data_IF_975224589571
#
_entry.id   IF_975224589571
#
_cell.length_a   1.000
_cell.length_b   1.000
_cell.length_c   1.000
_cell.angle_alpha   90.00
_cell.angle_beta   90.00
_cell.angle_gamma   90.00
#
_symmetry.space_group_name_H-M   'P 1'
#
loop_
_entity.id
_entity.type
_entity.pdbx_description
1 polymer ?
#
# COMPACT_ATOMS: atom_id res chain seq x y z
N UNK A 1 -48.00 31.12 -26.57
CA UNK A 1 -47.11 30.14 -25.38
C UNK A 1 -47.16 28.81 -25.62
N UNK A 2 -46.38 28.41 -26.68
CA UNK A 2 -46.78 27.23 -26.83
C UNK A 2 -45.33 26.22 -27.33
N UNK A 3 -44.41 27.13 -27.25
CA UNK A 3 -42.55 26.31 -27.82
C UNK A 3 -41.74 26.02 -26.74
N UNK A 4 -42.12 25.96 -25.49
CA UNK A 4 -41.09 25.61 -24.66
C UNK A 4 -41.61 24.18 -24.15
N UNK A 5 -42.55 23.87 -24.38
CA UNK A 5 -43.06 22.28 -24.06
C UNK A 5 -42.56 21.00 -24.92
N UNK A 6 -42.28 21.55 -26.35
CA UNK A 6 -41.70 20.03 -26.78
C UNK A 6 -39.84 20.01 -26.61
N UNK A 7 -39.53 20.73 -26.16
CA UNK A 7 -37.78 21.08 -25.70
C UNK A 7 -37.70 20.13 -24.39
N UNK A 8 -38.78 19.41 -24.04
CA UNK A 8 -38.54 18.73 -22.84
C UNK A 8 -38.60 17.54 -22.92
N UNK A 9 -39.47 17.10 -23.53
CA UNK A 9 -39.50 15.79 -24.11
C UNK A 9 -38.87 14.99 -24.89
N UNK A 10 -37.58 15.36 -25.56
CA UNK A 10 -36.32 15.04 -26.19
C UNK A 10 -35.20 15.12 -24.56
N UNK A 11 -35.49 14.29 -24.07
CA UNK A 11 -33.94 14.45 -22.86
C UNK A 11 -34.91 13.00 -21.87
N UNK A 12 -35.24 12.23 -22.80
CA UNK A 12 -35.75 11.18 -22.32
C UNK A 12 -34.04 10.08 -22.56
N UNK A 13 -33.91 9.74 -21.21
CA UNK A 13 -32.54 8.39 -21.25
C UNK A 13 -31.39 8.57 -22.12
N UNK A 14 -31.07 10.02 -22.02
CA UNK A 14 -29.03 9.85 -22.33
C UNK A 14 -29.49 8.96 -20.55
N UNK A 15 -29.00 8.00 -20.64
CA UNK A 15 -28.49 6.75 -19.19
C UNK A 15 -27.20 7.58 -20.06
N UNK A 16 -25.77 8.50 -19.61
CA UNK A 16 -24.59 8.09 -20.08
C UNK A 16 -24.16 7.33 -18.91
N UNK A 17 -23.69 6.07 -18.91
CA UNK A 17 -23.01 4.76 -18.72
C UNK A 17 -21.81 5.53 -18.37
N UNK A 18 -21.52 6.61 -17.38
CA UNK A 18 -19.94 6.47 -16.97
C UNK A 18 -19.42 5.49 -16.52
N UNK A 19 -18.68 4.95 -16.92
CA UNK A 19 -18.11 3.76 -16.49
C UNK A 19 -17.63 3.79 -14.95
N UNK A 20 -18.26 2.67 -14.13
CA UNK A 20 -17.73 3.13 -12.97
C UNK A 20 -16.33 3.33 -12.64
N UNK A 21 -16.02 4.58 -11.81
CA UNK A 21 -14.62 4.47 -11.40
C UNK A 21 -14.17 3.72 -10.84
N UNK A 22 -12.87 3.55 -11.29
CA UNK A 22 -11.75 2.37 -10.84
C UNK A 22 -12.04 2.41 -9.43
N UNK A 23 -12.80 1.38 -8.69
CA UNK A 23 -11.99 1.19 -7.10
C UNK A 23 -10.69 0.38 -6.64
N UNK A 24 -9.42 0.37 -6.34
CA UNK A 24 -8.49 0.41 -5.88
C UNK A 24 -7.98 0.40 -4.68
N UNK A 25 -8.39 -0.73 -3.66
CA UNK A 25 -7.45 -0.31 -2.29
C UNK A 25 -7.36 -1.42 -1.84
N UNK A 26 -5.95 -1.68 -1.11
CA UNK A 26 -5.58 -2.73 -0.80
C UNK A 26 -5.03 -2.87 1.06
N UNK A 27 -4.99 -3.40 1.70
CA UNK A 27 -4.20 -3.36 3.20
C UNK A 27 -4.11 -4.77 4.09
N UNK A 28 -2.68 -5.15 3.91
CA UNK A 28 -2.52 -6.45 4.67
C UNK A 28 -1.26 -6.28 5.57
N UNK A 29 -1.18 -7.34 6.62
CA UNK A 29 0.02 -7.06 7.14
C UNK A 29 0.91 -8.37 7.17
N UNK A 30 1.96 -8.46 8.07
CA UNK A 30 2.89 -9.33 7.28
C UNK A 30 3.06 -10.38 7.82
N UNK A 31 2.86 -10.94 9.04
CA UNK A 31 2.42 -12.26 9.42
C UNK A 31 1.44 -12.85 9.08
N UNK A 32 0.47 -13.64 8.82
CA UNK A 32 -0.45 -14.36 9.22
C UNK A 32 -1.23 -15.28 10.34
N UNK A 33 -0.34 -15.68 10.93
CA UNK A 33 -0.67 -16.38 12.57
C UNK A 33 1.22 -16.13 13.47
N UNK A 34 0.74 -16.38 14.38
CA UNK A 34 2.21 -16.23 15.21
C UNK A 34 2.83 -15.40 15.56
N UNK A 35 3.82 -15.00 16.35
CA UNK A 35 4.94 -14.44 16.64
C UNK A 35 6.14 -14.25 15.87
N UNK A 36 6.76 -13.79 15.01
CA UNK A 36 8.35 -14.03 13.97
C UNK A 36 9.15 -12.29 14.45
N UNK A 37 10.09 -12.70 14.38
CA UNK A 37 11.14 -11.70 14.00
C UNK A 37 11.98 -12.18 12.35
N UNK A 38 11.25 -11.03 12.00
CA UNK A 38 11.79 -10.93 9.96
C UNK A 38 12.98 -10.24 10.05
N UNK A 39 13.96 -11.32 9.30
CA UNK A 39 15.46 -10.88 9.50
C UNK A 39 16.15 -11.24 10.48
N UNK A 40 17.18 -10.78 11.12
CA UNK A 40 18.00 -9.87 9.31
C UNK A 40 18.30 -11.17 8.82
N UNK A 41 18.12 -10.21 6.99
CA UNK A 41 19.04 -10.62 5.76
C UNK A 41 20.22 -10.44 5.47
N UNK A 42 20.93 -10.86 4.09
CA UNK A 42 22.37 -10.37 4.12
C UNK A 42 21.88 -9.28 2.84
N UNK A 43 20.84 -9.30 2.65
CA UNK A 43 20.71 -8.43 1.80
C UNK A 43 19.07 -7.74 1.86
N UNK A 44 19.18 -6.56 1.43
CA UNK A 44 18.04 -5.53 0.90
C UNK A 44 17.10 -6.42 0.65
N UNK A 45 15.64 -7.20 1.18
CA UNK A 45 15.07 -8.08 1.28
C UNK A 45 13.40 -7.51 0.96
N UNK A 46 12.83 -7.39 -0.04
CA UNK A 46 11.25 -7.12 0.40
C UNK A 46 10.30 -7.72 1.14
N UNK A 47 9.56 -7.36 1.58
CA UNK A 47 8.74 -7.18 2.58
C UNK A 47 7.22 -7.89 2.19
N UNK A 48 7.28 -10.08 2.28
CA UNK A 48 6.06 -9.92 1.92
C UNK A 48 4.49 -9.93 2.62
N UNK A 49 4.20 -9.29 2.66
CA UNK A 49 3.04 -8.96 3.49
C UNK A 49 1.56 -10.56 3.22
N UNK A 50 1.80 -11.08 3.85
CA UNK A 50 0.47 -12.33 3.62
C UNK A 50 -0.78 -12.19 4.60
N UNK A 51 -0.56 -11.35 5.35
CA UNK A 51 -2.31 -11.44 5.91
C UNK A 51 -2.70 -10.80 4.64
N UNK A 52 -3.70 -10.72 3.98
CA UNK A 52 -4.53 -9.73 3.40
C UNK A 52 -6.23 -9.00 3.82
N UNK A 53 -6.00 -8.23 4.16
CA UNK A 53 -7.45 -8.04 5.25
C UNK A 53 -8.33 -7.34 3.99
N UNK A 54 -7.95 -6.56 2.92
CA UNK A 54 -8.74 -5.89 1.37
C UNK A 54 -7.22 -5.99 0.61
N UNK A 55 -8.21 -6.41 -0.83
CA UNK A 55 -7.23 -6.40 -1.72
C UNK A 55 -8.49 -5.98 -3.09
N UNK A 56 -9.22 -4.60 -3.40
CA UNK A 56 -10.02 -4.42 -3.79
C UNK A 56 -9.00 -4.15 -5.52
N UNK A 57 -9.09 -4.77 -6.64
CA UNK A 57 -8.90 -4.22 -7.65
C UNK A 57 -7.84 -5.71 -8.37
N UNK A 58 -7.37 -6.20 -6.90
CA UNK A 58 -6.78 -7.37 -6.67
C UNK A 58 -4.99 -6.49 -7.69
N UNK A 59 -4.55 -5.29 -6.98
CA UNK A 59 -3.18 -4.99 -8.00
C UNK A 59 -2.35 -5.29 -6.79
N UNK A 60 -2.20 -5.62 -5.34
CA UNK A 60 -1.23 -5.98 -4.21
C UNK A 60 -1.26 -7.60 -4.54
N UNK A 61 -0.01 -8.34 -4.70
CA UNK A 61 0.25 -9.72 -4.67
C UNK A 61 0.59 -9.79 -3.54
N UNK A 62 -0.03 -11.15 -2.85
CA UNK A 62 0.40 -11.34 -1.33
C UNK A 62 1.49 -12.66 -1.57
N UNK A 63 2.10 -13.21 -2.52
CA UNK A 63 3.23 -13.85 -2.90
C UNK A 63 4.53 -13.07 -3.05
N UNK A 64 4.49 -12.26 -3.46
CA UNK A 64 5.57 -11.31 -3.63
C UNK A 64 5.47 -9.86 -3.08
N UNK A 65 4.57 -9.47 -2.10
CA UNK A 65 4.39 -8.09 -1.17
C UNK A 65 4.43 -7.00 -2.40
N UNK A 66 3.82 -7.38 -3.93
CA UNK A 66 4.12 -5.91 -4.64
C UNK A 66 2.74 -5.67 -5.01
N UNK A 67 2.70 -4.42 -5.05
CA UNK A 67 1.23 -3.45 -5.80
C UNK A 67 1.73 -3.41 -6.86
N UNK A 68 0.96 -3.38 -7.92
CA UNK A 68 1.03 -3.24 -9.68
C UNK A 68 0.29 -2.21 -10.08
N UNK A 69 0.63 -1.52 -10.27
CA UNK A 69 -0.32 -0.16 -11.15
C UNK A 69 -0.95 -0.65 -12.03
N UNK A 70 -2.51 -0.72 -12.00
CA UNK A 70 -3.82 -1.18 -13.11
C UNK A 70 -4.01 -0.10 -13.37
N UNK A 71 -4.40 1.04 -13.15
CA UNK A 71 -4.76 2.28 -13.36
C UNK A 71 -4.18 3.60 -13.28
N UNK A 72 -3.80 4.33 -14.27
CA UNK A 72 -2.98 5.46 -14.00
C UNK A 72 -3.83 6.31 -12.89
N UNK A 73 -2.59 6.76 -12.20
CA UNK A 73 -3.75 7.56 -11.08
C UNK A 73 -3.18 7.98 -9.96
N UNK A 74 -3.51 9.14 -9.24
CA UNK A 74 -2.91 9.11 -7.88
C UNK A 74 -3.46 8.57 -6.98
N UNK A 75 -2.27 7.75 -6.24
CA UNK A 75 -2.32 6.98 -4.90
C UNK A 75 -1.63 7.30 -3.99
N UNK A 76 -2.62 6.94 -2.80
CA UNK A 76 -2.08 7.42 -1.31
C UNK A 76 -1.33 5.49 -1.01
N UNK A 77 -0.08 5.55 -0.38
CA UNK A 77 0.14 4.30 0.56
C UNK A 77 0.99 4.84 1.90
N UNK A 78 0.61 3.88 2.68
CA UNK A 78 1.03 3.94 4.22
C UNK A 78 1.93 2.50 4.24
N UNK A 79 2.63 2.72 5.13
CA UNK A 79 3.75 1.29 5.97
C UNK A 79 3.93 1.64 7.34
N UNK A 80 4.07 0.92 7.93
CA UNK A 80 4.48 0.72 9.49
C UNK A 80 5.81 -0.50 10.00
N UNK A 81 6.86 -0.37 10.31
CA UNK A 81 7.17 -1.06 11.14
C UNK A 81 7.46 -1.02 12.62
N UNK A 82 7.51 -2.34 13.34
CA UNK A 82 7.47 -2.54 14.76
C UNK A 82 8.59 -3.35 15.21
N UNK A 83 9.24 -3.42 16.30
CA UNK A 83 10.71 -4.33 16.70
C UNK A 83 9.93 -4.17 18.26
N UNK A 84 10.19 -5.51 18.69
CA UNK A 84 9.85 -6.06 19.74
C UNK A 84 10.99 -6.60 20.36
N UNK A 85 12.16 -5.71 21.17
CA UNK A 85 13.68 -5.81 21.70
C UNK A 85 14.25 -4.89 20.96
N UNK A 86 16.06 -4.94 21.22
CA UNK A 86 16.41 -3.77 20.49
C UNK A 86 16.36 -3.36 19.68
N UNK A 87 16.15 -1.79 19.58
CA UNK A 87 15.85 -1.13 18.11
C UNK A 87 16.87 -1.36 17.31
N UNK A 88 15.76 -2.23 15.89
CA UNK A 88 16.68 -2.45 14.59
C UNK A 88 16.12 -2.05 13.34
N UNK A 89 15.68 -1.44 13.22
CA UNK A 89 14.35 -1.57 11.79
C UNK A 89 14.76 -0.43 11.04
N UNK A 90 14.80 -0.39 9.80
CA UNK A 90 15.00 0.42 8.59
C UNK A 90 14.72 -0.25 7.48
N UNK A 91 13.64 0.34 6.85
CA UNK A 91 13.06 -0.21 5.65
C UNK A 91 12.70 1.08 5.16
N UNK A 92 12.08 0.57 3.58
CA UNK A 92 11.67 1.59 2.54
C UNK A 92 10.81 1.43 1.72
N UNK A 93 9.82 2.46 1.30
CA UNK A 93 9.01 2.30 0.18
C UNK A 93 9.87 2.26 -0.92
N UNK A 94 9.31 1.58 -2.06
CA UNK A 94 10.05 2.11 -3.31
C UNK A 94 9.13 1.97 -4.73
N UNK A 95 8.95 2.79 -5.10
CA UNK A 95 8.40 2.58 -7.09
C UNK A 95 9.17 2.46 -7.71
N UNK A 96 8.94 1.56 -7.84
CA UNK A 96 9.99 0.37 -9.17
C UNK A 96 11.40 0.08 -8.55
N UNK A 97 12.64 0.70 -8.90
CA UNK A 97 13.88 1.01 -8.35
C UNK A 97 13.84 2.01 -7.55
N UNK A 98 13.32 2.83 -7.50
CA UNK A 98 13.41 4.45 -6.97
C UNK A 98 13.16 4.12 -5.17
N UNK A 99 13.63 4.44 -4.36
CA UNK A 99 13.61 4.93 -3.11
C UNK A 99 12.51 6.38 -2.94
N UNK A 100 11.55 5.94 -2.45
CA UNK A 100 10.37 7.28 -1.81
C UNK A 100 10.84 7.57 -1.02
N UNK A 101 10.31 7.15 0.03
CA UNK A 101 10.29 6.97 1.62
C UNK A 101 10.63 5.98 2.39
N UNK A 102 11.58 6.35 3.45
CA UNK A 102 12.08 5.46 4.53
C UNK A 102 11.47 5.78 6.42
N UNK A 103 11.63 4.46 6.62
CA UNK A 103 11.74 4.73 8.39
C UNK A 103 13.24 4.00 8.92
N UNK A 104 13.64 5.06 9.62
CA UNK A 104 14.67 4.37 10.38
C UNK A 104 15.02 4.37 11.98
N UNK A 105 14.89 3.24 12.34
CA UNK A 105 14.83 3.56 13.95
C UNK A 105 15.52 2.25 14.59
N UNK A 106 17.47 2.36 14.61
CA UNK A 106 18.35 1.87 14.78
C UNK A 106 18.76 1.87 16.19
N UNK A 107 18.41 2.80 17.19
CA UNK A 107 18.94 2.82 17.93
C UNK A 107 17.94 3.03 19.29
N UNK A 108 18.01 2.49 20.27
CA UNK A 108 17.15 3.03 21.66
C UNK A 108 17.27 2.04 22.52
N UNK A 109 16.77 2.44 24.04
CA UNK A 109 17.38 1.72 25.27
C UNK A 109 16.06 1.06 25.62
N UNK A 110 14.79 1.57 25.47
CA UNK A 110 13.76 0.17 25.47
C UNK A 110 13.54 -0.42 24.36
N UNK A 111 12.01 -1.36 25.22
CA UNK A 111 11.84 -2.63 23.86
C UNK A 111 11.16 -2.65 22.97
N UNK A 112 10.16 -1.82 23.10
CA UNK A 112 9.50 -1.64 21.38
C UNK A 112 8.90 -0.38 20.96
N UNK A 113 10.00 -0.51 19.57
CA UNK A 113 9.58 0.52 19.04
C UNK A 113 9.51 0.31 16.96
N UNK A 114 8.29 1.76 17.46
CA UNK A 114 7.79 1.95 16.29
C UNK A 114 7.74 3.18 15.24
N UNK A 115 8.16 2.79 13.93
CA UNK A 115 8.34 3.83 13.36
C UNK A 115 6.75 3.56 12.08
N UNK A 116 6.53 4.70 11.03
CA UNK A 116 5.70 4.56 10.39
C UNK A 116 5.84 6.10 8.97
N UNK A 117 5.67 5.39 8.24
CA UNK A 117 5.61 6.86 7.05
C UNK A 117 4.87 6.13 5.90
N UNK A 118 4.65 7.09 5.06
CA UNK A 118 3.74 7.28 3.86
C UNK A 118 4.14 8.30 2.78
N UNK A 119 3.38 8.23 1.77
CA UNK A 119 3.39 9.11 0.23
C UNK A 119 2.06 9.11 -0.64
N UNK A 120 2.38 9.88 -0.95
CA UNK A 120 0.94 10.43 -2.20
C UNK A 120 1.80 10.13 -3.59
N UNK A 121 1.50 9.46 -4.64
CA UNK A 121 2.31 8.95 -6.08
C UNK A 121 1.42 9.64 -6.67
N UNK A 122 1.55 10.30 -7.54
CA UNK A 122 1.03 10.17 -9.36
C UNK A 122 2.03 8.41 -10.01
N UNK A 123 1.32 7.39 -10.48
CA UNK A 123 1.59 6.42 -10.73
C UNK A 123 1.13 5.96 -12.48
N UNK A 124 1.70 5.16 -13.43
CA UNK A 124 1.81 4.71 -14.24
C UNK A 124 0.91 3.73 -14.25
N UNK A 125 0.30 2.84 -15.08
CA UNK A 125 0.32 1.74 -15.54
C UNK A 125 1.54 0.46 -15.63
N UNK A 126 1.80 -0.46 -14.68
CA UNK A 126 2.79 -0.83 -14.21
C UNK A 126 3.82 -0.54 -13.73
N UNK A 127 3.84 0.35 -13.30
CA UNK A 127 4.54 0.97 -12.35
C UNK A 127 4.73 -0.21 -10.66
N UNK A 128 5.09 -0.20 -9.78
CA UNK A 128 5.12 -1.23 -8.83
C UNK A 128 5.74 -0.65 -7.17
N UNK A 129 5.07 -0.81 -6.56
CA UNK A 129 5.47 -0.24 -5.26
C UNK A 129 5.55 -1.43 -4.58
N UNK A 130 6.12 -1.19 -3.71
CA UNK A 130 6.75 -2.56 -2.47
C UNK A 130 7.88 -1.82 -1.14
N UNK A 131 7.74 -2.37 -0.51
CA UNK A 131 8.51 -1.96 1.26
C UNK A 131 9.88 -3.41 1.14
N UNK A 132 10.76 -2.37 1.39
CA UNK A 132 12.05 -3.29 1.31
C UNK A 132 12.98 -3.11 3.11
N UNK A 133 13.14 -3.76 3.27
CA UNK A 133 13.69 -4.31 4.35
C UNK A 133 14.81 -3.74 4.27
N UNK A 134 15.85 -3.45 4.89
CA UNK A 134 17.26 -3.31 4.65
C UNK A 134 18.34 -4.56 5.33
N UNK A 135 19.54 -4.95 4.72
CA UNK A 135 20.36 -5.94 4.98
C UNK A 135 20.60 -5.97 6.72
N UNK A 136 20.53 -6.81 7.74
CA UNK A 136 21.22 -7.48 8.96
C UNK A 136 20.05 -6.03 9.61
N UNK A 137 19.05 -5.66 9.22
CA UNK A 137 17.59 -4.98 10.39
C UNK A 137 16.41 -6.17 9.59
N UNK A 138 15.67 -6.00 11.46
CA UNK A 138 14.76 -6.94 11.70
C UNK A 138 13.21 -5.98 12.01
N UNK A 139 12.18 -6.77 11.82
CA UNK A 139 11.11 -6.18 12.22
C UNK A 139 10.44 -7.41 12.78
N UNK A 140 9.66 -7.52 14.23
CA UNK A 140 8.59 -8.25 14.44
C UNK A 140 7.43 -8.06 14.26
N UNK A 141 6.66 -9.35 14.06
CA UNK A 141 4.77 -9.13 13.68
C UNK A 141 4.88 -10.46 14.61
N UNK A 142 3.58 -10.44 14.73
CA UNK A 142 2.54 -11.18 15.50
C UNK A 142 0.92 -11.32 15.15
N UNK A 143 0.00 -11.78 15.75
CA UNK A 143 -1.30 -12.03 15.84
C UNK A 143 -2.17 -10.68 15.71
N UNK A 144 -1.10 -9.34 16.28
CA UNK A 144 -1.84 -8.10 16.86
C UNK A 144 -1.43 -7.02 15.39
N UNK A 145 -0.59 -7.63 14.32
CA UNK A 145 -0.41 -7.25 12.87
C UNK A 145 0.06 -5.75 13.38
N UNK A 146 1.59 -4.91 13.52
CA UNK A 146 2.18 -4.01 13.40
C UNK A 146 2.67 -4.03 12.62
N UNK A 147 3.26 -4.51 11.71
CA UNK A 147 3.90 -3.98 10.52
C UNK A 147 2.47 -4.17 9.31
N UNK A 148 1.85 -3.26 8.98
CA UNK A 148 1.32 -3.19 7.61
C UNK A 148 1.75 -2.49 6.30
N UNK A 149 1.50 -2.83 5.33
CA UNK A 149 1.17 -1.83 4.35
C UNK A 149 -0.04 -1.65 3.46
N UNK A 150 -0.29 -0.59 3.15
CA UNK A 150 -2.13 -0.14 2.87
C UNK A 150 -1.40 0.58 1.96
N UNK A 151 -2.68 0.79 0.68
CA UNK A 151 -3.05 1.86 0.20
C UNK A 151 -4.28 2.16 -0.62
N UNK A 152 -4.42 2.93 -1.95
CA UNK A 152 -5.63 3.04 -2.05
C UNK A 152 -5.35 4.17 -3.47
N UNK A 153 -6.18 4.33 -4.31
CA UNK A 153 -6.65 4.80 -5.52
C UNK A 153 -7.35 6.20 -5.11
N UNK A 154 -6.55 7.28 -4.87
CA UNK A 154 -7.34 8.88 -4.93
C UNK A 154 -8.23 9.44 -5.93
N UNK A 155 -7.71 9.60 -7.43
CA UNK A 155 -8.30 9.74 -8.73
C UNK A 155 -7.46 8.65 -9.73
N UNK A 156 -8.08 8.26 -10.51
CA UNK A 156 -7.74 8.03 -11.77
C UNK A 156 -7.97 9.21 -12.67
N UNK A 157 -6.81 8.89 -13.65
CA UNK A 157 -5.97 10.02 -14.86
C UNK A 157 -6.43 9.44 -15.98
#
# INVERSE_FOLDING_TARGET
>A
MLGLKHLRSKIGSLSICFPALPKIAFSAALVESGSWIIGPFNTDTNLVYKKVFTNIGNCYNPSTGIFTVMVKGVYYFRFSAYNDGTPNTNAAMFKNSERIVSIWDTVGEDNEDSASNGAVLELQVGDSVYISLHAQRVVYDDINHYNTFSGFLLFAM
#
